data_IF_331221455678
#
_entry.id   IF_331221455678
#
_cell.length_a   1.000
_cell.length_b   1.000
_cell.length_c   1.000
_cell.angle_alpha   90.00
_cell.angle_beta   90.00
_cell.angle_gamma   90.00
#
_symmetry.space_group_name_H-M   'P 1'
#
loop_
_entity.id
_entity.type
_entity.pdbx_description
1 polymer ?
#
# COMPACT_ATOMS: atom_id res chain seq x y z
N UNK A 1 -18.70 -4.44 4.63
CA UNK A 1 -19.36 -5.86 4.41
C UNK A 1 -20.15 -5.80 3.11
N UNK A 2 -20.35 -5.05 2.10
CA UNK A 2 -21.48 -5.54 0.66
C UNK A 2 -20.28 -5.51 0.31
N UNK A 3 -19.60 -4.41 0.07
CA UNK A 3 -18.07 -4.57 -0.92
C UNK A 3 -17.46 -5.66 -1.34
N UNK A 4 -17.27 -6.02 0.20
CA UNK A 4 -16.46 -7.51 -0.01
C UNK A 4 -17.34 -8.99 -0.56
N UNK A 5 -18.65 -9.03 0.05
CA UNK A 5 -19.49 -9.96 -0.67
C UNK A 5 -19.24 -9.25 -2.26
N UNK A 6 -19.74 -8.08 -2.85
CA UNK A 6 -19.50 -7.72 -4.64
C UNK A 6 -18.25 -8.86 -5.23
N UNK A 7 -17.33 -7.70 -4.52
CA UNK A 7 -15.91 -8.39 -5.09
C UNK A 7 -15.07 -9.80 -4.62
N UNK A 8 -15.95 -10.45 -3.80
CA UNK A 8 -16.08 -12.09 -4.26
C UNK A 8 -15.90 -12.62 -5.19
N UNK A 9 -16.65 -12.14 -6.54
CA UNK A 9 -17.46 -12.74 -7.87
C UNK A 9 -15.74 -12.40 -8.41
N UNK A 10 -15.14 -11.32 -8.13
CA UNK A 10 -13.73 -10.95 -8.64
C UNK A 10 -13.03 -11.91 -8.37
N UNK A 11 -12.60 -12.53 -7.25
CA UNK A 11 -11.83 -13.36 -6.31
C UNK A 11 -12.34 -14.89 -7.21
N UNK A 12 -13.61 -15.24 -7.35
CA UNK A 12 -13.74 -16.75 -7.99
C UNK A 12 -13.77 -16.29 -9.54
N UNK A 13 -14.02 -15.07 -10.25
CA UNK A 13 -13.85 -15.30 -11.81
C UNK A 13 -12.65 -15.13 -11.78
N UNK A 14 -11.57 -14.39 -11.76
CA UNK A 14 -10.05 -14.77 -11.34
C UNK A 14 -9.38 -15.84 -11.03
N UNK A 15 -10.00 -16.41 -9.99
CA UNK A 15 -9.31 -18.18 -10.00
C UNK A 15 -9.38 -18.73 -10.99
N UNK A 16 -10.80 -18.84 -11.64
CA UNK A 16 -11.19 -19.42 -12.94
C UNK A 16 -10.78 -19.44 -13.94
N UNK A 17 -10.16 -17.97 -14.14
CA UNK A 17 -9.73 -17.73 -15.39
C UNK A 17 -8.51 -17.13 -15.55
N UNK A 18 -8.36 -16.04 -14.35
CA UNK A 18 -7.48 -15.17 -14.69
C UNK A 18 -5.88 -15.54 -13.95
N UNK A 19 -5.59 -16.77 -13.46
CA UNK A 19 -4.80 -17.24 -12.58
C UNK A 19 -3.65 -17.65 -13.64
N UNK A 20 -3.43 -17.88 -14.95
CA UNK A 20 -2.43 -18.01 -15.83
C UNK A 20 -1.56 -16.68 -16.06
N UNK A 21 -2.61 -15.15 -15.71
CA UNK A 21 -1.76 -14.48 -16.38
C UNK A 21 -1.32 -13.29 -14.52
N UNK A 22 -1.44 -14.39 -13.50
CA UNK A 22 -0.17 -13.59 -12.42
C UNK A 22 -1.67 -13.53 -11.37
N UNK A 23 -1.47 -13.67 -10.22
CA UNK A 23 -1.41 -13.60 -9.08
C UNK A 23 -2.50 -12.51 -8.84
N UNK A 24 -3.71 -12.90 -8.05
CA UNK A 24 -4.40 -11.49 -7.77
C UNK A 24 -4.51 -11.64 -5.90
N UNK A 25 -3.92 -10.62 -5.36
CA UNK A 25 -4.09 -10.51 -4.06
C UNK A 25 -4.85 -8.82 -3.62
N UNK A 26 -6.36 -9.07 -3.37
CA UNK A 26 -7.09 -8.44 -2.43
C UNK A 26 -7.34 -7.83 -1.45
N UNK A 27 -7.29 -7.00 -0.51
CA UNK A 27 -7.41 -6.25 0.65
C UNK A 27 -9.00 -5.55 0.59
N UNK A 28 -10.01 -6.04 0.89
CA UNK A 28 -11.19 -4.90 0.88
C UNK A 28 -11.41 -4.55 -0.96
N UNK A 29 -11.22 -3.25 -1.26
CA UNK A 29 -11.62 -2.68 -2.39
C UNK A 29 -10.09 -2.51 -3.18
N UNK A 30 -9.20 -2.20 -2.53
CA UNK A 30 -7.60 -2.43 -3.14
C UNK A 30 -7.27 -3.65 -3.40
N UNK A 31 -6.44 -3.96 -4.96
CA UNK A 31 -6.27 -5.11 -5.08
C UNK A 31 -4.89 -4.68 -5.82
N UNK A 32 -4.12 -5.63 -5.84
CA UNK A 32 -2.82 -5.48 -7.16
C UNK A 32 -2.70 -7.25 -7.67
N UNK A 33 -2.49 -7.06 -9.08
CA UNK A 33 -2.13 -8.50 -10.09
C UNK A 33 -0.52 -8.59 -10.08
N UNK A 34 0.02 -9.64 -9.59
CA UNK A 34 1.36 -9.87 -9.63
C UNK A 34 1.77 -10.38 -11.26
N UNK A 35 2.37 -9.77 -12.16
CA UNK A 35 2.47 -10.60 -13.53
C UNK A 35 3.98 -10.91 -14.04
N UNK A 36 4.24 -11.77 -14.77
CA UNK A 36 5.79 -12.15 -14.91
C UNK A 36 5.85 -10.81 -16.14
N UNK A 37 5.29 -10.52 -16.91
CA UNK A 37 5.54 -9.68 -17.81
C UNK A 37 4.70 -8.29 -18.24
N UNK A 38 4.68 -7.42 -18.75
CA UNK A 38 3.79 -6.31 -19.05
C UNK A 38 2.74 -6.71 -19.80
N UNK A 39 3.02 -7.42 -20.57
CA UNK A 39 1.90 -7.58 -21.88
C UNK A 39 0.82 -8.64 -20.60
N UNK A 40 1.51 -9.68 -19.78
CA UNK A 40 0.27 -10.42 -18.94
C UNK A 40 -0.23 -9.20 -17.83
N UNK A 41 0.44 -8.08 -17.52
CA UNK A 41 -0.49 -7.30 -16.59
C UNK A 41 -1.25 -6.26 -17.52
N UNK A 42 -1.06 -6.12 -18.69
CA UNK A 42 -2.29 -5.62 -19.29
C UNK A 42 -3.34 -6.26 -19.92
N UNK A 43 -3.18 -7.85 -20.45
CA UNK A 43 -3.97 -8.56 -20.23
C UNK A 43 -5.15 -8.47 -19.13
N UNK A 44 -3.85 -8.84 -17.62
CA UNK A 44 -4.96 -9.02 -16.66
C UNK A 44 -5.58 -7.66 -16.33
N UNK A 45 -5.47 -6.30 -16.75
CA UNK A 45 -6.66 -5.30 -16.60
C UNK A 45 -7.30 -5.52 -17.22
N UNK A 46 -7.54 -6.23 -18.97
CA UNK A 46 -8.51 -5.92 -19.30
C UNK A 46 -9.44 -7.04 -18.39
N UNK A 47 -8.50 -8.50 -18.22
CA UNK A 47 -9.58 -9.33 -17.87
C UNK A 47 -10.55 -8.99 -16.44
N UNK A 48 -9.72 -8.18 -15.69
CA UNK A 48 -10.29 -7.74 -14.38
C UNK A 48 -11.35 -6.37 -14.58
N UNK A 49 -11.09 -5.57 -15.37
CA UNK A 49 -12.18 -4.56 -16.34
C UNK A 49 -13.37 -5.19 -16.63
N UNK A 50 -13.21 -6.66 -17.29
CA UNK A 50 -14.94 -7.34 -17.94
C UNK A 50 -15.34 -8.03 -16.96
N UNK A 51 -14.72 -8.77 -15.59
CA UNK A 51 -14.94 -9.32 -14.16
C UNK A 51 -16.05 -8.14 -13.74
N UNK A 52 -15.26 -6.61 -13.40
CA UNK A 52 -16.13 -5.67 -12.88
C UNK A 52 -17.13 -5.35 -13.59
N UNK A 53 -17.18 -4.96 -15.15
CA UNK A 53 -18.24 -4.52 -15.64
C UNK A 53 -19.43 -5.03 -15.46
N UNK A 54 -19.31 -6.72 -15.11
CA UNK A 54 -20.20 -7.45 -15.38
C UNK A 54 -20.84 -7.36 -13.83
N UNK A 55 -20.25 -6.35 -13.03
CA UNK A 55 -20.68 -6.16 -11.42
C UNK A 55 -21.54 -4.70 -11.86
N UNK A 56 -21.37 -4.29 -12.44
CA UNK A 56 -21.64 -2.41 -12.77
C UNK A 56 -20.66 -1.65 -12.49
N UNK A 57 -19.37 -2.02 -11.54
CA UNK A 57 -18.03 -1.59 -11.83
C UNK A 57 -17.26 -1.34 -12.44
N UNK A 58 -16.37 -0.28 -12.69
CA UNK A 58 -14.90 0.29 -13.16
C UNK A 58 -13.83 0.05 -12.34
N UNK A 59 -13.03 -0.41 -13.19
CA UNK A 59 -11.71 0.67 -12.99
C UNK A 59 -11.26 1.94 -12.71
N UNK A 60 -11.26 2.54 -11.76
CA UNK A 60 -10.49 3.72 -11.64
C UNK A 60 -9.61 4.57 -12.48
N UNK A 61 -10.01 4.80 -13.44
CA UNK A 61 -8.51 5.49 -14.34
C UNK A 61 -7.28 5.88 -14.08
N UNK A 62 -7.17 6.84 -13.04
CA UNK A 62 -6.41 7.59 -12.17
C UNK A 62 -5.54 6.61 -10.99
N UNK A 63 -6.22 6.13 -10.62
CA UNK A 63 -5.97 5.01 -9.42
C UNK A 63 -4.78 3.76 -10.03
N UNK A 64 -5.48 3.17 -11.60
CA UNK A 64 -5.40 2.12 -11.81
C UNK A 64 -4.06 2.12 -12.71
N UNK A 65 -2.80 1.59 -12.49
CA UNK A 65 -1.63 1.43 -12.83
C UNK A 65 -0.83 0.68 -12.82
N UNK A 66 0.26 -0.36 -14.31
CA UNK A 66 1.03 -1.07 -14.26
C UNK A 66 2.20 -0.27 -13.66
N UNK A 67 3.14 -0.77 -12.63
CA UNK A 67 3.94 -0.82 -12.50
C UNK A 67 5.18 -1.99 -12.76
N UNK A 68 6.16 -1.44 -13.65
CA UNK A 68 7.54 -2.68 -13.75
C UNK A 68 8.61 -2.54 -12.46
N UNK A 69 8.61 -3.60 -11.70
CA UNK A 69 9.56 -3.81 -10.82
C UNK A 69 10.45 -4.32 -10.84
N UNK A 70 11.26 -4.69 -12.86
CA UNK A 70 11.90 -5.52 -12.98
C UNK A 70 13.28 -4.78 -12.69
N UNK A 71 14.12 -5.33 -11.94
CA UNK A 71 15.94 -4.53 -11.54
C UNK A 71 15.73 -3.31 -10.81
N UNK A 72 14.42 -2.73 -9.81
CA UNK A 72 14.45 -1.65 -9.31
C UNK A 72 13.60 -0.59 -10.08
N UNK A 73 12.94 -0.75 -11.31
CA UNK A 73 12.93 0.48 -12.29
C UNK A 73 11.74 1.65 -11.60
N UNK A 74 10.40 0.45 -11.03
CA UNK A 74 9.42 1.54 -10.37
C UNK A 74 8.99 0.81 -9.12
N UNK A 75 8.31 1.19 -8.27
CA UNK A 75 7.87 0.62 -6.89
C UNK A 75 6.02 1.45 -7.09
N UNK A 76 5.35 1.24 -6.04
CA UNK A 76 3.90 1.06 -5.80
C UNK A 76 3.39 1.05 -4.92
N UNK A 77 2.42 1.82 -4.57
CA UNK A 77 1.74 2.15 -2.44
C UNK A 77 0.75 0.70 -2.70
N UNK A 78 0.96 0.47 -2.09
CA UNK A 78 -0.30 -1.00 -1.53
C UNK A 78 -0.32 -1.09 0.23
N UNK A 79 -1.91 -0.43 0.65
CA UNK A 79 -2.31 -0.60 2.06
C UNK A 79 -1.17 0.37 2.54
N UNK A 80 -0.94 1.21 2.02
CA UNK A 80 0.24 2.32 2.87
C UNK A 80 1.68 2.12 3.00
N UNK A 81 2.17 0.82 2.70
CA UNK A 81 3.38 0.83 2.15
C UNK A 81 3.44 1.25 0.55
N UNK A 82 5.07 1.54 0.84
CA UNK A 82 5.50 1.47 -0.84
C UNK A 82 6.42 0.37 -1.23
N UNK A 83 6.06 -0.37 -2.06
CA UNK A 83 6.72 -1.95 -2.33
C UNK A 83 8.06 -1.79 -3.33
N UNK A 84 8.96 -1.66 -3.18
CA UNK A 84 9.84 -1.53 -4.40
C UNK A 84 11.04 -2.38 -4.16
N UNK A 85 11.82 -2.92 -5.23
CA UNK A 85 12.64 -3.65 -5.90
C UNK A 85 14.47 -3.10 -5.26
N UNK A 86 14.65 -3.42 -4.36
CA UNK A 86 16.29 -2.28 -4.02
C UNK A 86 17.46 -4.20 -4.43
N UNK A 87 18.35 -2.94 -5.41
CA UNK A 87 19.47 -4.41 -5.66
C UNK A 87 20.13 -4.49 -4.19
N UNK A 88 20.71 -5.57 -3.83
CA UNK A 88 21.56 -6.12 -2.79
C UNK A 88 22.50 -5.35 -2.77
N UNK A 89 23.35 -4.80 -1.83
CA UNK A 89 24.52 -4.17 -1.41
C UNK A 89 25.52 -5.10 -1.91
N UNK A 90 25.73 -6.25 -1.20
CA UNK A 90 26.76 -7.30 -0.79
C UNK A 90 26.34 -8.36 -2.37
N UNK A 91 26.02 -8.18 -3.43
CA UNK A 91 25.31 -8.35 -4.33
C UNK A 91 24.60 -8.41 -5.50
N UNK A 92 25.66 -7.97 -6.04
CA UNK A 92 24.88 -6.99 -7.68
C UNK A 92 24.33 -8.21 -8.61
N UNK A 93 23.02 -7.24 -9.15
CA UNK A 93 22.22 -8.19 -9.96
C UNK A 93 21.33 -8.80 -9.41
N UNK A 94 21.49 -8.88 -7.61
CA UNK A 94 20.22 -9.25 -7.03
C UNK A 94 19.31 -8.19 -6.46
N UNK A 95 17.70 -8.60 -7.07
CA UNK A 95 16.99 -7.69 -6.08
C UNK A 95 16.15 -8.28 -5.43
N UNK A 96 16.06 -7.50 -3.98
CA UNK A 96 14.90 -7.84 -3.11
C UNK A 96 13.97 -7.03 -2.61
N UNK A 97 12.35 -7.51 -2.59
CA UNK A 97 11.15 -6.45 -2.82
C UNK A 97 11.43 -5.86 -1.09
N UNK A 98 11.65 -4.73 -1.00
CA UNK A 98 11.52 -3.66 0.27
C UNK A 98 10.21 -3.86 0.08
N UNK A 99 9.50 -2.72 1.40
CA UNK A 99 8.05 -2.29 1.70
C UNK A 99 8.74 -1.33 2.94
N UNK A 100 8.18 0.12 2.81
CA UNK A 100 8.18 0.69 3.96
C UNK A 100 6.91 1.82 4.08
N UNK A 101 6.57 2.57 4.49
CA UNK A 101 5.45 3.56 4.53
C UNK A 101 5.54 4.25 3.42
N UNK A 102 4.72 4.60 2.57
CA UNK A 102 4.24 5.56 1.94
C UNK A 102 4.41 6.67 2.33
N UNK A 103 4.72 7.78 1.36
CA UNK A 103 4.68 9.58 1.18
C UNK A 103 3.60 9.76 1.97
N UNK A 104 2.39 8.76 1.65
CA UNK A 104 1.07 9.49 1.69
C UNK A 104 0.69 8.74 3.18
N UNK A 105 1.41 7.80 3.93
CA UNK A 105 1.46 7.22 4.95
C UNK A 105 2.30 8.52 6.05
N UNK A 106 3.67 9.03 5.56
CA UNK A 106 4.28 9.57 6.15
C UNK A 106 3.79 10.78 6.53
N UNK A 107 3.17 11.57 5.36
CA UNK A 107 2.13 12.79 5.58
C UNK A 107 0.89 12.53 6.63
N UNK A 108 0.52 11.83 6.08
CA UNK A 108 -0.68 11.37 7.44
C UNK A 108 -0.33 11.51 9.14
N UNK A 109 0.65 10.60 9.14
CA UNK A 109 1.51 10.34 10.48
C UNK A 109 2.25 11.98 10.90
N UNK A 110 2.20 12.76 10.09
CA UNK A 110 2.75 14.23 10.42
C UNK A 110 1.74 15.12 10.77
N UNK A 111 0.70 14.86 9.80
CA UNK A 111 -0.31 15.67 9.87
C UNK A 111 -0.94 15.55 11.53
N UNK A 112 -1.84 14.38 11.77
CA UNK A 112 -2.05 13.83 13.28
C UNK A 112 -0.90 14.54 14.16
N UNK A 113 0.78 14.32 13.78
CA UNK A 113 1.47 14.60 15.19
C UNK A 113 1.26 16.35 14.97
N UNK A 114 0.97 16.88 14.26
CA UNK A 114 0.72 18.59 14.53
C UNK A 114 -0.65 18.82 14.78
N UNK A 115 -1.47 18.01 14.31
CA UNK A 115 -2.63 18.18 15.54
C UNK A 115 -2.96 17.76 16.38
N UNK A 116 -2.32 16.76 17.36
CA UNK A 116 -2.45 16.67 18.44
C UNK A 116 -0.84 17.25 19.71
N UNK A 117 -0.19 18.37 18.68
CA UNK A 117 0.74 18.94 19.24
C UNK A 117 0.20 20.90 19.22
N UNK A 118 -0.98 20.92 18.81
CA UNK A 118 -1.38 21.78 17.99
C UNK A 118 -1.41 22.79 19.10
N UNK A 119 -1.27 24.18 18.87
CA UNK A 119 -0.84 25.33 19.85
C UNK A 119 -2.37 25.63 21.18
N UNK A 120 -3.26 25.24 20.21
CA UNK A 120 -4.48 25.08 21.02
C UNK A 120 -4.28 24.39 22.15
N UNK A 121 -3.49 23.42 22.61
CA UNK A 121 -3.22 22.43 23.66
C UNK A 121 -2.16 23.30 24.77
N UNK A 122 -1.60 24.18 24.66
CA UNK A 122 -0.76 24.87 25.11
C UNK A 122 -0.99 24.73 26.77
N UNK A 123 -2.55 24.92 27.35
CA UNK A 123 -2.99 25.14 28.48
C UNK A 123 -3.41 23.83 28.85
N UNK A 124 -2.95 22.38 28.51
CA UNK A 124 -3.74 21.03 29.10
C UNK A 124 -1.82 20.67 29.48
N UNK A 125 -2.38 19.34 30.70
CA UNK A 125 -1.16 19.06 31.14
C UNK A 125 -0.16 18.31 30.16
N UNK A 126 1.07 18.60 30.02
CA UNK A 126 1.74 17.77 29.28
C UNK A 126 1.82 16.53 29.01
N UNK A 127 1.43 15.91 30.28
CA UNK A 127 1.10 14.15 30.06
C UNK A 127 -0.10 13.79 29.87
N UNK A 128 -0.88 14.93 29.30
CA UNK A 128 -2.19 14.52 28.57
C UNK A 128 -1.55 14.22 27.15
N UNK A 129 -1.23 15.38 26.43
CA UNK A 129 -0.70 15.83 25.29
C UNK A 129 0.21 14.74 24.77
N UNK A 130 1.45 14.39 25.61
CA UNK A 130 1.83 13.05 25.28
C UNK A 130 0.75 11.95 25.53
N UNK A 131 0.17 11.90 26.02
CA UNK A 131 -0.44 10.51 25.68
C UNK A 131 -1.38 10.23 24.77
N UNK A 132 -2.22 11.62 24.40
CA UNK A 132 -2.24 11.58 23.27
C UNK A 132 -1.89 11.60 21.82
N UNK A 133 -0.61 11.75 21.83
CA UNK A 133 0.70 11.86 21.15
C UNK A 133 0.90 9.97 20.49
N UNK A 134 0.94 9.49 21.96
CA UNK A 134 1.47 8.40 21.93
C UNK A 134 0.72 7.45 21.49
N UNK A 135 -0.70 7.52 21.60
CA UNK A 135 -1.66 6.58 20.89
C UNK A 135 -1.79 6.45 19.62
N UNK A 136 -0.95 8.10 18.93
CA UNK A 136 -1.21 7.67 17.32
C UNK A 136 0.26 7.39 17.07
N UNK A 137 1.22 7.47 17.91
CA UNK A 137 2.60 7.38 17.20
C UNK A 137 2.69 5.58 17.17
N UNK A 138 2.51 4.86 18.66
CA UNK A 138 2.27 3.33 18.80
C UNK A 138 1.11 2.71 17.56
N UNK A 139 0.32 3.19 16.97
CA UNK A 139 -0.69 2.57 16.60
C UNK A 139 -0.43 2.49 15.08
N UNK A 140 0.59 3.87 15.10
CA UNK A 140 1.17 3.68 13.53
C UNK A 140 3.05 2.78 13.17
N UNK A 141 3.48 2.74 14.37
CA UNK A 141 4.59 2.26 14.64
C UNK A 141 4.23 0.96 14.32
N UNK A 142 3.51 0.07 15.09
CA UNK A 142 3.07 -1.15 15.24
C UNK A 142 2.72 -1.34 13.85
N UNK A 143 1.91 -1.08 13.16
CA UNK A 143 1.21 -1.23 11.90
C UNK A 143 2.78 -1.13 10.63
N UNK A 144 3.84 -0.23 10.69
CA UNK A 144 4.52 -0.21 9.75
C UNK A 144 6.20 -0.74 9.88
N UNK A 145 6.17 -1.07 11.61
CA UNK A 145 7.19 -2.12 12.51
C UNK A 145 7.89 -3.50 11.49
N UNK A 146 6.96 -4.12 10.71
CA UNK A 146 7.35 -5.04 10.16
C UNK A 146 8.12 -5.06 8.24
N UNK A 147 7.99 -3.65 7.96
CA UNK A 147 8.94 -3.30 6.71
C UNK A 147 10.40 -2.85 7.09
N UNK A 148 11.08 -2.36 6.06
CA UNK A 148 12.55 -1.53 5.69
C UNK A 148 12.45 -0.30 6.43
N UNK A 149 11.31 -0.27 7.64
CA UNK A 149 11.04 1.56 8.04
C UNK A 149 11.86 2.11 8.98
N UNK A 150 12.86 1.77 9.31
CA UNK A 150 13.67 2.43 10.30
C UNK A 150 14.13 3.93 9.89
N UNK A 151 14.46 3.99 8.24
CA UNK A 151 14.81 5.59 8.26
C UNK A 151 13.91 6.49 8.17
N UNK A 152 12.70 6.06 7.96
CA UNK A 152 11.11 6.40 7.97
C UNK A 152 10.65 7.02 9.42
N UNK A 153 11.00 5.92 10.44
CA UNK A 153 10.98 6.29 11.85
C UNK A 153 11.81 7.22 12.15
N UNK A 154 13.28 7.27 12.02
CA UNK A 154 14.18 8.52 12.43
C UNK A 154 13.34 9.35 12.06
N UNK A 155 13.14 9.23 10.52
CA UNK A 155 12.63 10.91 9.74
C UNK A 155 11.31 11.82 10.74
N UNK A 156 10.67 10.97 11.09
CA UNK A 156 9.37 11.55 12.19
C UNK A 156 9.79 11.75 13.62
N UNK A 157 10.87 10.83 14.37
CA UNK A 157 11.58 11.52 15.21
C UNK A 157 12.36 12.65 15.48
N UNK A 158 12.63 12.85 14.19
CA UNK A 158 13.43 14.72 14.00
C UNK A 158 12.50 15.85 13.88
#
# INVERSE_FOLDING_TARGET
MLANVALHVLDAEWARTGGKLGMLVRYADDFIVLCASRTWAEQARRRVGEILAGLGLQLHPHKTRIACLTRGHEGFDFLGFHLHKVEAWKRRGRYYLQRWPSGRAVAAIRAKIREATDRRYVGYPVAWVVGRLNRVLRGWGVYFRHGNSARKFAHIDA
#
